data_IF_100568822326
#
_entry.id   IF_100568822326
#
_cell.length_a   1.000
_cell.length_b   1.000
_cell.length_c   1.000
_cell.angle_alpha   90.00
_cell.angle_beta   90.00
_cell.angle_gamma   90.00
#
_symmetry.space_group_name_H-M   'P 1'
#
loop_
_entity.id
_entity.type
_entity.pdbx_description
1 polymer ?
#
# COMPACT_ATOMS: atom_id res chain seq x y z
N UNK A 1 -7.63 4.74 19.77
CA UNK A 1 -8.58 4.32 18.76
C UNK A 1 -8.57 5.90 17.69
N UNK A 2 -8.62 7.08 18.33
CA UNK A 2 -8.25 8.50 17.65
C UNK A 2 -7.24 8.29 17.24
N UNK A 3 -5.89 7.95 17.53
CA UNK A 3 -4.69 7.84 16.76
C UNK A 3 -4.55 6.95 15.66
N UNK A 4 -5.29 5.64 15.40
CA UNK A 4 -5.03 4.69 14.64
C UNK A 4 -5.84 5.39 13.44
N UNK A 5 -6.83 5.91 13.66
CA UNK A 5 -7.48 6.18 12.28
C UNK A 5 -7.10 7.50 11.88
N UNK A 6 -6.38 8.50 12.26
CA UNK A 6 -5.66 9.53 11.96
C UNK A 6 -4.57 8.81 10.84
N UNK A 7 -3.66 7.89 11.74
CA UNK A 7 -2.29 7.59 11.06
C UNK A 7 -3.10 6.98 9.82
N UNK A 8 -3.70 6.03 9.43
CA UNK A 8 -4.30 5.70 8.76
C UNK A 8 -4.66 6.40 7.62
N UNK A 9 -5.74 7.65 7.94
CA UNK A 9 -6.34 8.68 6.75
C UNK A 9 -5.75 9.38 6.12
N UNK A 10 -4.12 9.57 6.94
CA UNK A 10 -3.39 10.36 6.59
C UNK A 10 -1.68 9.42 5.44
N UNK A 11 -1.71 8.17 5.54
CA UNK A 11 -0.90 7.69 4.83
C UNK A 11 -1.45 6.60 4.12
N UNK A 12 -1.86 5.35 5.09
CA UNK A 12 -1.74 4.22 3.50
C UNK A 12 -3.49 4.20 3.24
N UNK A 13 -4.41 5.08 3.77
CA UNK A 13 -5.33 5.73 2.58
C UNK A 13 -5.13 5.90 1.65
N UNK A 14 -4.60 7.06 1.57
CA UNK A 14 -4.55 8.09 0.13
C UNK A 14 -3.38 7.88 -0.57
N UNK A 15 -2.11 7.41 0.28
CA UNK A 15 -0.97 7.52 -0.03
C UNK A 15 -0.85 6.70 -1.71
N UNK A 16 -1.18 5.29 -1.28
CA UNK A 16 -0.79 4.39 -2.23
C UNK A 16 -2.17 4.87 -3.76
N UNK A 17 -3.34 5.18 -3.22
CA UNK A 17 -4.05 5.62 -4.07
C UNK A 17 -3.94 6.86 -4.97
N UNK A 18 -2.79 7.72 -4.49
CA UNK A 18 -2.10 8.94 -5.33
C UNK A 18 -1.30 8.51 -5.97
N UNK A 19 -0.02 7.52 -5.04
CA UNK A 19 1.21 7.27 -6.28
C UNK A 19 1.37 6.34 -7.12
N UNK A 20 -0.05 5.28 -7.58
CA UNK A 20 -0.75 4.23 -7.63
C UNK A 20 -0.65 4.78 -9.35
N UNK A 21 -1.64 6.39 -9.98
CA UNK A 21 -1.56 6.56 -11.33
C UNK A 21 -0.11 7.76 -11.72
N UNK A 22 0.59 8.04 -10.47
CA UNK A 22 1.70 9.16 -10.34
C UNK A 22 2.97 8.39 -11.15
N UNK A 23 3.52 6.82 -10.57
CA UNK A 23 4.42 5.81 -10.55
C UNK A 23 4.10 5.50 -12.18
N UNK A 24 3.16 4.97 -12.36
CA UNK A 24 2.72 4.62 -14.00
C UNK A 24 2.29 4.86 -14.44
N UNK A 25 3.41 4.93 -15.81
CA UNK A 25 3.33 5.18 -17.13
C UNK A 25 1.88 5.19 -18.20
N UNK A 26 1.12 6.30 -18.23
CA UNK A 26 -0.11 6.27 -18.99
C UNK A 26 -0.82 5.15 -19.10
N UNK A 27 0.46 4.58 -20.43
CA UNK A 27 -0.44 3.10 -21.31
C UNK A 27 -0.40 1.73 -20.06
N UNK A 28 0.13 1.87 -19.05
CA UNK A 28 -0.22 0.45 -18.47
C UNK A 28 -0.75 1.26 -16.78
N UNK A 29 -0.98 2.68 -17.07
CA UNK A 29 -1.39 3.08 -15.49
C UNK A 29 -3.22 1.98 -15.28
N UNK A 30 -3.82 1.83 -16.05
CA UNK A 30 -5.11 0.89 -15.91
C UNK A 30 -5.25 -0.28 -15.70
N UNK A 31 -4.26 -0.78 -16.23
CA UNK A 31 -4.07 -2.00 -16.08
C UNK A 31 -3.34 -2.50 -14.27
N UNK A 32 -2.15 -1.34 -14.12
CA UNK A 32 -1.70 -1.73 -12.53
C UNK A 32 -2.58 -1.52 -12.06
N UNK A 33 -3.27 -0.16 -12.36
CA UNK A 33 -4.56 0.04 -10.97
C UNK A 33 -5.38 -1.07 -10.86
N UNK A 34 -5.90 -1.68 -12.06
CA UNK A 34 -7.14 -3.02 -11.71
C UNK A 34 -6.67 -4.08 -11.10
N UNK A 35 -5.07 -4.48 -11.08
CA UNK A 35 -4.32 -5.64 -10.46
C UNK A 35 -4.30 -4.71 -9.32
N UNK A 36 -4.43 -3.81 -8.68
CA UNK A 36 -3.68 -3.36 -7.30
C UNK A 36 -5.29 -3.36 -6.78
N UNK A 37 -6.03 -3.00 -7.06
CA UNK A 37 -7.66 -3.18 -6.43
C UNK A 37 -8.08 -4.16 -6.30
N UNK A 38 -7.20 -5.36 -7.75
CA UNK A 38 -8.20 -6.52 -7.56
C UNK A 38 -7.65 -7.41 -6.51
N UNK A 39 -6.05 -6.95 -6.12
CA UNK A 39 -5.29 -7.94 -4.93
C UNK A 39 -5.68 -7.33 -4.05
N UNK A 40 -6.29 -5.91 -3.54
CA UNK A 40 -6.35 -5.31 -2.39
C UNK A 40 -8.08 -5.33 -1.72
N UNK A 41 -9.11 -6.33 -2.71
CA UNK A 41 -9.94 -6.50 -2.76
C UNK A 41 -9.90 -8.43 -2.34
N UNK A 42 -9.00 -9.36 -2.89
CA UNK A 42 -8.87 -10.58 -2.61
C UNK A 42 -8.19 -10.55 -1.14
N UNK A 43 -6.91 -10.16 -0.88
CA UNK A 43 -6.73 -9.52 0.47
C UNK A 43 -7.61 -9.47 1.60
N UNK A 44 -8.86 -8.11 1.55
CA UNK A 44 -9.67 -7.62 2.22
C UNK A 44 -10.67 -9.09 2.49
N UNK A 45 -11.00 -9.76 0.87
CA UNK A 45 -12.22 -10.62 1.44
C UNK A 45 -11.57 -12.05 2.45
N UNK A 46 -10.13 -12.40 2.09
CA UNK A 46 -9.52 -13.62 2.85
C UNK A 46 -9.32 -13.01 4.44
N UNK A 47 -9.11 -11.84 4.56
CA UNK A 47 -8.96 -11.25 6.42
C UNK A 47 -10.38 -11.22 6.53
N UNK A 48 -11.41 -10.82 6.02
CA UNK A 48 -12.86 -10.96 6.30
C UNK A 48 -13.54 -12.55 6.46
N UNK A 49 -12.90 -13.04 5.98
CA UNK A 49 -12.72 -14.63 6.20
C UNK A 49 -12.06 -14.90 7.51
N UNK A 50 -11.12 -15.04 7.78
CA UNK A 50 -10.22 -15.56 9.26
C UNK A 50 -10.01 -15.03 10.19
N UNK A 51 -11.03 -13.09 9.77
CA UNK A 51 -10.22 -12.02 11.09
C UNK A 51 -11.36 -12.78 12.23
N UNK A 52 -12.68 -13.42 12.15
CA UNK A 52 -12.99 -13.70 13.80
C UNK A 52 -12.65 -14.77 14.52
N UNK A 53 -11.94 -15.87 13.25
CA UNK A 53 -11.34 -17.26 13.75
C UNK A 53 -9.85 -16.94 14.22
N UNK A 54 -9.19 -16.37 14.04
CA UNK A 54 -8.22 -15.76 14.41
C UNK A 54 -8.07 -14.70 15.56
N UNK A 55 -8.73 -14.38 15.46
CA UNK A 55 -8.81 -13.28 16.28
C UNK A 55 -9.55 -14.28 17.82
N UNK A 56 -10.13 -14.88 17.60
CA UNK A 56 -10.53 -15.96 18.98
C UNK A 56 -9.69 -16.75 19.48
N UNK A 57 -9.26 -17.55 18.30
CA UNK A 57 -8.04 -17.72 18.86
C UNK A 57 -6.59 -17.45 19.41
N UNK A 58 -6.37 -16.31 18.96
CA UNK A 58 -4.89 -15.80 19.37
C UNK A 58 -4.91 -14.53 20.17
N UNK A 59 -6.45 -13.64 20.47
CA UNK A 59 -6.76 -12.57 20.84
C UNK A 59 -6.69 -11.50 20.07
N UNK A 60 -7.20 -9.94 21.06
CA UNK A 60 -6.95 -9.25 19.64
C UNK A 60 -5.56 -8.55 19.04
N UNK A 61 -4.88 -8.53 20.93
CA UNK A 61 -3.61 -7.95 20.50
C UNK A 61 -2.75 -8.50 19.20
N UNK A 62 -2.84 -9.93 19.93
CA UNK A 62 -1.71 -10.48 18.52
C UNK A 62 -2.29 -9.99 17.02
N UNK A 63 -3.19 -10.31 17.02
CA UNK A 63 -4.07 -9.77 15.23
C UNK A 63 -3.42 -8.18 15.17
N UNK A 64 -3.63 -7.38 15.97
CA UNK A 64 -3.25 -6.25 15.27
C UNK A 64 -1.41 -5.57 15.20
N UNK A 65 -1.06 -6.98 16.18
CA UNK A 65 0.55 -6.65 16.13
C UNK A 65 0.69 -7.37 14.76
N UNK A 66 0.77 -8.62 14.11
CA UNK A 66 0.88 -8.97 13.18
C UNK A 66 0.14 -7.81 11.48
N UNK A 67 -0.50 -7.15 12.37
CA UNK A 67 -0.97 -6.11 11.19
C UNK A 67 0.43 -5.02 11.29
N UNK A 68 0.53 -4.47 12.76
CA UNK A 68 1.30 -3.64 12.45
C UNK A 68 3.00 -4.19 11.66
N UNK A 69 3.21 -5.38 11.86
CA UNK A 69 4.24 -6.17 11.56
C UNK A 69 4.03 -5.99 9.99
N UNK A 70 3.00 -6.06 9.16
CA UNK A 70 3.00 -5.86 8.36
C UNK A 70 3.17 -4.67 7.17
N UNK A 71 2.76 -3.90 7.99
CA UNK A 71 2.82 -2.14 7.63
C UNK A 71 4.22 -1.49 8.00
N UNK A 72 4.90 -1.76 8.90
CA UNK A 72 6.41 -1.78 9.00
C UNK A 72 7.35 -2.29 7.54
N UNK A 73 6.77 -3.48 7.58
CA UNK A 73 7.65 -4.49 6.16
C UNK A 73 7.20 -3.49 4.88
N UNK A 74 6.20 -2.89 5.00
CA UNK A 74 5.62 -2.34 3.95
C UNK A 74 6.50 -0.77 3.59
N UNK A 75 6.32 -0.24 4.85
CA UNK A 75 7.46 1.13 4.96
C UNK A 75 8.86 0.91 4.84
N UNK A 76 9.61 -0.65 4.88
CA UNK A 76 10.80 -0.72 4.85
C UNK A 76 10.71 -0.93 2.78
N UNK A 77 9.93 -1.27 2.55
CA UNK A 77 9.71 -2.27 1.17
C UNK A 77 9.92 -0.26 0.50
N UNK A 78 8.76 0.11 0.53
CA UNK A 78 8.76 1.44 -0.18
C UNK A 78 9.61 2.69 0.09
N UNK A 79 10.11 2.76 1.12
CA UNK A 79 11.73 3.48 1.47
C UNK A 79 12.98 3.33 0.47
N UNK A 80 12.93 1.81 0.03
CA UNK A 80 13.67 1.21 -0.46
C UNK A 80 13.80 1.34 -2.41
N UNK A 81 12.10 0.58 -2.45
CA UNK A 81 12.07 0.49 -3.83
C UNK A 81 10.86 1.41 -4.84
N UNK A 82 10.57 1.93 -3.88
CA UNK A 82 9.41 3.31 -4.64
C UNK A 82 10.27 4.55 -4.50
N UNK A 83 10.54 5.04 -5.88
CA UNK A 83 10.81 6.54 -6.22
C UNK A 83 10.16 7.33 -5.66
N UNK A 84 10.63 8.38 -4.79
CA UNK A 84 9.51 9.52 -4.53
C UNK A 84 9.43 10.08 -5.43
N UNK A 85 7.63 10.15 -5.88
CA UNK A 85 7.31 11.15 -6.85
C UNK A 85 6.16 12.45 -6.91
N UNK A 86 6.91 13.06 -4.96
CA UNK A 86 6.23 14.21 -4.70
C UNK A 86 6.89 15.19 -5.38
N UNK A 87 6.53 16.32 -5.70
CA UNK A 87 7.04 17.33 -6.64
C UNK A 87 8.03 17.56 -8.12
N UNK A 88 8.24 16.07 -8.31
CA UNK A 88 8.98 16.16 -9.28
C UNK A 88 7.75 15.76 -10.85
N UNK A 89 8.55 16.20 -11.75
CA UNK A 89 7.68 16.51 -13.11
C UNK A 89 6.69 15.18 -13.94
N UNK A 90 6.56 14.74 -14.44
CA UNK A 90 6.36 13.28 -15.39
C UNK A 90 7.54 13.02 -16.43
N UNK A 91 8.14 13.99 -16.26
CA UNK A 91 9.24 13.44 -17.38
C UNK A 91 10.71 13.40 -16.81
N UNK A 92 10.63 13.77 -15.52
CA UNK A 92 11.43 13.53 -14.79
C UNK A 92 11.66 12.11 -14.08
N UNK A 93 10.39 12.07 -13.94
CA UNK A 93 10.16 10.23 -13.37
C UNK A 93 10.15 9.39 -14.28
N UNK A 94 9.33 9.99 -14.98
CA UNK A 94 10.33 8.85 -16.91
C UNK A 94 11.62 8.74 -17.02
N UNK A 95 12.54 9.69 -16.47
CA UNK A 95 14.03 10.12 -16.55
C UNK A 95 14.41 8.93 -15.43
N UNK A 96 13.75 9.01 -14.34
CA UNK A 96 14.45 8.30 -13.03
C UNK A 96 14.44 6.61 -13.31
N UNK A 97 13.04 6.27 -13.99
CA UNK A 97 12.92 5.15 -14.38
C UNK A 97 13.52 4.79 -15.27
N UNK A 98 13.73 5.30 -15.92
CA UNK A 98 14.35 4.58 -17.21
C UNK A 98 16.02 4.57 -16.94
N UNK A 99 16.54 5.53 -16.58
CA UNK A 99 18.12 5.40 -15.94
C UNK A 99 18.53 4.16 -15.30
N UNK A 100 17.73 3.27 -14.47
CA UNK A 100 17.68 2.27 -13.46
C UNK A 100 17.69 0.90 -14.64
N UNK A 101 17.62 0.45 -15.61
CA UNK A 101 17.40 -0.49 -16.56
C UNK A 101 18.63 -0.18 -17.49
#
# INVERSE_FOLDING_TARGET
MKDYVLSFSLGAGPVPALLLPEIFASRIRAKAVSLSLATHWICNFVIGLYFLSVMNKFGISSVYLGFSAVCVLAVIYIAGNVVETKGRSLEEIERALSSSA
#
